data_IF_831876134950
#
_entry.id   IF_831876134950
#
_cell.length_a   1.000
_cell.length_b   1.000
_cell.length_c   1.000
_cell.angle_alpha   90.00
_cell.angle_beta   90.00
_cell.angle_gamma   90.00
#
_symmetry.space_group_name_H-M   'P 1'
#
loop_
_entity.id
_entity.type
_entity.pdbx_description
1 polymer ?
#
# COMPACT_ATOMS: atom_id res chain seq x y z
N UNK A 1 6.38 -14.97 4.73
CA UNK A 1 5.61 -14.01 5.01
C UNK A 1 3.97 -14.52 3.94
N UNK A 2 4.52 -14.08 2.70
CA UNK A 2 3.43 -14.20 1.70
C UNK A 2 2.66 -15.93 1.98
N UNK A 3 3.63 -16.78 2.17
CA UNK A 3 3.10 -18.30 2.15
C UNK A 3 2.63 -18.66 3.18
N UNK A 4 2.26 -17.89 4.32
CA UNK A 4 1.14 -17.81 5.34
C UNK A 4 0.41 -17.62 5.37
N UNK A 5 0.32 -15.74 4.40
CA UNK A 5 -0.89 -15.41 3.89
C UNK A 5 -1.88 -15.88 3.09
N UNK A 6 -1.04 -16.88 2.11
CA UNK A 6 -1.93 -17.51 1.08
C UNK A 6 -2.31 -18.72 1.41
N UNK A 7 -1.63 -19.59 2.56
CA UNK A 7 -1.93 -20.89 3.22
C UNK A 7 -3.06 -20.43 3.89
N UNK A 8 -3.59 -19.18 4.63
CA UNK A 8 -4.46 -19.00 6.07
C UNK A 8 -5.43 -18.26 4.81
N UNK A 9 -5.51 -17.61 3.62
CA UNK A 9 -6.77 -16.68 3.30
C UNK A 9 -6.97 -17.44 1.41
N UNK A 10 -5.84 -18.49 1.31
CA UNK A 10 -6.10 -18.64 0.01
C UNK A 10 -5.75 -20.00 -0.69
N UNK A 11 -5.98 -20.66 0.59
CA UNK A 11 -5.62 -22.19 1.06
C UNK A 11 -5.31 -22.58 -0.65
N UNK A 12 -4.21 -23.11 -1.74
CA UNK A 12 -4.08 -24.16 -2.74
C UNK A 12 -4.31 -23.64 -3.85
N UNK A 13 -3.81 -21.78 -3.79
CA UNK A 13 -4.82 -21.01 -5.19
C UNK A 13 -3.84 -19.95 -5.68
N UNK A 14 -2.34 -20.41 -5.64
CA UNK A 14 -1.43 -19.26 -6.09
C UNK A 14 -2.00 -18.63 -7.28
N UNK A 15 -1.70 -17.46 -7.56
CA UNK A 15 -1.88 -16.49 -8.60
C UNK A 15 -1.05 -16.10 -9.30
N UNK A 16 -1.08 -16.81 -10.78
CA UNK A 16 0.01 -16.75 -11.71
C UNK A 16 -0.10 -15.48 -12.89
N UNK A 17 -1.62 -14.89 -13.01
CA UNK A 17 -1.56 -13.69 -13.21
C UNK A 17 -1.35 -12.19 -12.53
N UNK A 18 -0.64 -11.54 -13.27
CA UNK A 18 -0.40 -10.53 -12.64
C UNK A 18 -1.40 -9.82 -12.05
N UNK A 19 -2.41 -9.05 -12.72
CA UNK A 19 -3.40 -8.78 -12.03
C UNK A 19 -3.85 -9.09 -10.74
N UNK A 20 -4.40 -10.48 -10.66
CA UNK A 20 -4.60 -11.03 -9.42
C UNK A 20 -3.40 -11.22 -8.49
N UNK A 21 -2.39 -10.91 -8.54
CA UNK A 21 -1.32 -10.72 -7.59
C UNK A 21 -1.11 -9.36 -7.34
N UNK A 22 -1.42 -8.46 -7.92
CA UNK A 22 -1.48 -6.75 -7.58
C UNK A 22 -2.58 -6.76 -6.98
N UNK A 23 -4.05 -7.54 -7.29
CA UNK A 23 -5.08 -7.28 -6.07
C UNK A 23 -5.05 -7.82 -5.06
N UNK A 24 -4.41 -9.51 -5.16
CA UNK A 24 -3.87 -9.71 -3.47
C UNK A 24 -3.11 -8.72 -2.94
N UNK A 25 -2.18 -8.09 -3.57
CA UNK A 25 -1.20 -7.32 -2.64
C UNK A 25 -1.66 -6.19 -1.85
N UNK A 26 -2.68 -5.56 -2.73
CA UNK A 26 -3.81 -4.27 -2.76
C UNK A 26 -4.77 -4.68 -1.21
N UNK A 27 -5.25 -5.73 -1.45
CA UNK A 27 -6.25 -6.35 -0.70
C UNK A 27 -5.84 -6.94 0.44
N UNK A 28 -5.90 -8.63 0.24
CA UNK A 28 -5.38 -9.33 1.50
C UNK A 28 -4.05 -9.30 1.97
N UNK A 29 -3.58 -8.98 1.07
CA UNK A 29 -1.58 -8.80 2.39
C UNK A 29 -1.45 -7.66 2.66
N UNK A 30 -1.97 -6.46 2.14
CA UNK A 30 -1.82 -5.08 2.76
C UNK A 30 -2.83 -5.20 3.86
N UNK A 31 -4.38 -5.85 3.91
CA UNK A 31 -4.62 -5.72 5.17
C UNK A 31 -4.39 -6.92 6.71
N UNK A 32 -3.11 -7.34 6.10
CA UNK A 32 -2.56 -8.31 6.73
C UNK A 32 -1.43 -8.01 7.44
N UNK A 33 -0.85 -6.67 6.84
CA UNK A 33 0.13 -5.88 7.85
C UNK A 33 0.09 -4.44 8.47
N UNK A 34 -1.18 -3.98 7.78
CA UNK A 34 -1.44 -2.61 7.57
C UNK A 34 -2.97 -2.78 8.55
N UNK A 35 -3.66 -3.62 8.46
CA UNK A 35 -5.66 -4.01 8.97
C UNK A 35 -6.23 -3.27 7.75
N UNK A 36 -5.99 -2.50 6.83
CA UNK A 36 -6.72 -2.10 5.53
C UNK A 36 -6.15 -2.04 4.43
N UNK A 37 -6.54 -1.64 3.39
CA UNK A 37 -6.49 -2.01 1.87
C UNK A 37 -5.37 -0.87 1.67
N UNK A 38 -4.71 -0.96 0.43
CA UNK A 38 -4.27 0.41 0.13
C UNK A 38 -4.75 1.54 -0.49
N UNK A 39 -4.56 2.19 -0.28
CA UNK A 39 -5.25 3.20 -0.72
C UNK A 39 -5.68 3.50 -2.51
N UNK A 40 -4.83 3.08 -3.46
CA UNK A 40 -4.79 3.25 -5.03
C UNK A 40 -3.82 1.92 -5.29
N UNK A 41 -4.36 1.29 -6.55
CA UNK A 41 -3.41 0.44 -7.45
C UNK A 41 -3.47 1.34 -9.01
N UNK A 42 -2.56 1.94 -9.36
CA UNK A 42 -2.34 2.42 -10.53
C UNK A 42 -1.64 1.81 -11.71
N UNK A 43 -1.52 1.56 -12.72
CA UNK A 43 -1.03 1.10 -13.78
C UNK A 43 -0.05 2.34 -14.34
N UNK A 44 1.35 2.49 -14.78
CA UNK A 44 1.81 3.95 -15.32
C UNK A 44 1.45 3.72 -16.53
N UNK A 45 1.14 5.26 -16.87
CA UNK A 45 0.43 5.67 -18.18
C UNK A 45 1.15 5.52 -19.19
N UNK A 46 2.66 5.33 -19.23
CA UNK A 46 3.72 5.69 -20.54
C UNK A 46 3.96 4.36 -20.18
N UNK A 47 5.02 3.34 -18.92
CA UNK A 47 5.80 2.22 -18.69
C UNK A 47 4.66 1.06 -18.54
N UNK A 48 4.48 0.26 -19.45
CA UNK A 48 3.62 -1.08 -19.43
C UNK A 48 3.86 -1.78 -18.38
N UNK A 49 4.92 -2.02 -17.59
CA UNK A 49 5.02 -3.12 -17.02
C UNK A 49 5.26 -2.21 -15.63
N UNK A 50 4.84 -0.59 -15.35
CA UNK A 50 5.34 -0.31 -14.13
C UNK A 50 3.63 -0.34 -13.40
N UNK A 51 3.99 -0.53 -11.76
CA UNK A 51 2.64 -0.21 -11.41
C UNK A 51 2.88 0.35 -9.85
N UNK A 52 2.20 0.99 -9.36
CA UNK A 52 2.21 1.79 -8.22
C UNK A 52 0.81 1.65 -6.82
N UNK A 53 1.50 0.96 -6.03
CA UNK A 53 0.86 0.62 -4.63
C UNK A 53 0.36 1.86 -3.59
N UNK A 54 -0.23 2.86 -3.87
CA UNK A 54 -0.31 4.31 -3.33
C UNK A 54 -1.14 4.32 -1.93
N UNK A 55 -0.47 5.27 -1.29
CA UNK A 55 -0.45 5.19 0.80
C UNK A 55 -0.62 6.44 0.59
N UNK A 56 -2.12 7.16 0.62
CA UNK A 56 -1.92 8.86 0.91
C UNK A 56 -1.50 9.32 3.04
N UNK A 57 -1.00 8.14 3.27
CA UNK A 57 -0.09 8.21 4.83
C UNK A 57 0.56 7.66 4.92
N UNK A 58 1.92 8.30 5.80
CA UNK A 58 2.78 7.06 6.06
C UNK A 58 2.30 5.76 7.08
N UNK A 59 2.80 4.15 6.50
CA UNK A 59 2.45 3.45 7.04
C UNK A 59 3.23 3.17 7.89
N UNK A 60 4.00 3.60 8.47
CA UNK A 60 4.50 3.71 10.09
C UNK A 60 3.39 4.18 11.15
N UNK A 61 2.61 5.52 10.82
CA UNK A 61 1.61 6.10 11.58
C UNK A 61 0.78 4.98 12.03
N UNK A 62 0.41 3.84 11.22
CA UNK A 62 -0.54 2.92 12.34
C UNK A 62 0.20 2.20 13.59
N UNK A 63 1.98 2.10 13.87
CA UNK A 63 2.47 1.55 14.47
C UNK A 63 3.22 2.31 15.86
N UNK A 64 2.99 3.74 15.45
CA UNK A 64 3.25 4.85 16.56
C UNK A 64 2.45 5.74 16.88
N UNK A 65 2.55 6.02 18.02
CA UNK A 65 1.58 6.78 19.18
C UNK A 65 1.72 8.15 18.07
N UNK A 66 2.99 8.97 17.90
CA UNK A 66 3.00 10.51 17.10
C UNK A 66 2.59 10.03 15.60
N UNK A 67 1.75 10.74 14.72
CA UNK A 67 1.57 10.53 13.67
C UNK A 67 2.46 11.69 12.55
N UNK A 68 2.91 11.09 11.86
CA UNK A 68 3.73 11.60 11.00
C UNK A 68 3.04 12.47 9.78
N UNK A 69 3.03 13.48 9.75
CA UNK A 69 2.17 14.05 8.33
C UNK A 69 2.89 14.59 7.24
N UNK A 70 4.56 14.05 7.16
CA UNK A 70 5.07 14.19 5.75
C UNK A 70 5.24 15.87 5.66
N UNK A 71 6.12 16.26 5.23
CA UNK A 71 6.92 17.46 4.86
C UNK A 71 5.63 18.10 3.71
N UNK A 72 4.96 17.51 3.08
CA UNK A 72 4.31 18.51 2.27
C UNK A 72 2.62 18.47 3.11
N UNK A 73 2.35 17.88 4.11
CA UNK A 73 1.39 18.81 5.03
C UNK A 73 2.25 20.10 5.72
N UNK A 74 3.01 19.92 6.44
CA UNK A 74 3.70 20.88 6.71
C UNK A 74 3.91 22.35 6.17
N UNK A 75 4.11 22.13 4.60
CA UNK A 75 4.28 23.00 3.65
C UNK A 75 2.54 23.48 3.20
N UNK A 76 1.20 22.74 3.49
CA UNK A 76 0.29 23.39 3.61
C UNK A 76 -0.33 24.15 4.86
N UNK A 77 0.04 23.52 5.83
CA UNK A 77 0.41 24.71 7.20
C UNK A 77 1.25 25.76 7.44
N UNK A 78 1.53 26.11 5.86
CA UNK A 78 1.84 27.66 6.24
C UNK A 78 3.66 27.55 7.43
N UNK A 79 4.31 26.70 7.20
CA UNK A 79 5.32 27.22 8.87
C UNK A 79 6.24 27.33 8.54
N UNK A 80 6.59 27.58 6.65
CA UNK A 80 8.07 27.72 6.82
C UNK A 80 7.46 28.75 5.19
N UNK A 81 7.81 30.12 5.14
CA UNK A 81 8.18 31.04 4.66
C UNK A 81 9.72 30.87 3.70
N UNK A 82 9.33 31.00 2.54
CA UNK A 82 10.81 31.56 1.57
C UNK A 82 11.84 31.99 2.27
#
# INVERSE_FOLDING_TARGET
MMDLVYLRERPQKRDTRLFQILLFLKSTFWRSLFGKEANELERDGLLENTFYMIERKPLVNKFTRYVYEGIDAERKNGKYPN
#
